data_IF_869580832374
#
_entry.id   IF_869580832374
#
_cell.length_a   1.000
_cell.length_b   1.000
_cell.length_c   1.000
_cell.angle_alpha   90.00
_cell.angle_beta   90.00
_cell.angle_gamma   90.00
#
_symmetry.space_group_name_H-M   'P 1'
#
loop_
_entity.id
_entity.type
_entity.pdbx_description
1 polymer ?
#
# COMPACT_ATOMS: atom_id res chain seq x y z
N UNK A 1 23.91 -29.22 10.97
CA UNK A 1 23.92 -29.32 9.48
C UNK A 1 22.70 -29.27 8.57
N UNK A 2 22.05 -28.91 8.52
CA UNK A 2 20.69 -29.31 7.52
C UNK A 2 20.12 -28.23 7.01
N UNK A 3 20.50 -28.32 5.27
CA UNK A 3 19.89 -27.37 4.61
C UNK A 3 18.58 -27.87 4.30
N UNK A 4 18.32 -26.44 4.49
CA UNK A 4 16.68 -26.11 3.97
C UNK A 4 16.57 -26.39 2.05
N UNK A 5 15.96 -27.44 2.06
CA UNK A 5 15.50 -28.12 0.41
C UNK A 5 14.20 -27.21 0.07
N UNK A 6 14.41 -26.47 -0.60
CA UNK A 6 13.36 -25.55 -0.81
C UNK A 6 13.79 -24.46 -2.75
N UNK A 7 13.62 -25.76 -3.51
CA UNK A 7 13.97 -24.82 -4.98
C UNK A 7 12.95 -23.79 -5.26
N UNK A 8 13.66 -22.96 -5.25
CA UNK A 8 12.15 -21.75 -6.14
C UNK A 8 12.62 -22.15 -7.42
N UNK A 9 11.49 -22.69 -7.84
CA UNK A 9 11.00 -22.90 -9.41
C UNK A 9 11.19 -21.48 -10.03
N UNK A 10 12.10 -21.30 -10.56
CA UNK A 10 11.89 -19.91 -11.91
C UNK A 10 10.60 -20.27 -12.86
N UNK A 11 9.31 -19.90 -12.59
CA UNK A 11 8.91 -20.04 -13.67
C UNK A 11 7.53 -19.75 -13.84
N UNK A 12 6.97 -19.23 -12.95
CA UNK A 12 5.36 -19.12 -12.57
C UNK A 12 5.00 -17.81 -11.80
N UNK A 13 5.34 -16.53 -12.85
CA UNK A 13 4.61 -15.55 -13.17
C UNK A 13 3.31 -16.05 -13.25
N UNK A 14 2.42 -16.77 -12.03
CA UNK A 14 0.87 -16.78 -11.95
C UNK A 14 0.31 -15.81 -12.44
N UNK A 15 -0.36 -15.20 -13.41
CA UNK A 15 -0.89 -13.90 -13.74
C UNK A 15 -1.99 -13.86 -12.36
N UNK A 16 -1.72 -12.68 -12.25
CA UNK A 16 -3.09 -12.25 -10.73
C UNK A 16 -3.94 -12.50 -11.03
N UNK A 17 -4.95 -13.37 -10.27
CA UNK A 17 -6.35 -13.66 -10.63
C UNK A 17 -7.39 -12.33 -10.12
N UNK A 18 -8.56 -12.16 -11.50
CA UNK A 18 -9.06 -11.32 -11.03
C UNK A 18 -9.72 -10.88 -9.87
N UNK A 19 -9.57 -9.96 -8.91
CA UNK A 19 -9.91 -9.55 -7.94
C UNK A 19 -11.60 -10.07 -7.97
N UNK A 20 -11.84 -10.30 -8.38
CA UNK A 20 -13.66 -10.19 -8.24
C UNK A 20 -13.53 -11.61 -8.69
N UNK A 21 -13.16 -12.47 -8.90
CA UNK A 21 -12.98 -13.85 -9.00
C UNK A 21 -12.59 -14.42 -7.89
N UNK A 22 -11.89 -13.99 -7.02
CA UNK A 22 -11.51 -14.27 -5.58
C UNK A 22 -12.43 -14.30 -4.26
N UNK A 23 -12.84 -15.47 -4.12
CA UNK A 23 -14.25 -15.81 -2.95
C UNK A 23 -13.60 -14.58 -1.76
N UNK A 24 -14.11 -13.80 -0.89
CA UNK A 24 -14.09 -13.23 -0.12
C UNK A 24 -14.23 -14.32 1.27
N UNK A 25 -13.15 -14.66 1.55
CA UNK A 25 -13.09 -15.64 3.11
C UNK A 25 -13.14 -14.70 3.95
N UNK A 26 -14.22 -15.10 4.74
CA UNK A 26 -14.52 -14.45 6.25
C UNK A 26 -13.49 -14.91 6.91
N UNK A 27 -12.52 -14.13 7.77
CA UNK A 27 -11.74 -14.65 8.67
C UNK A 27 -12.53 -15.25 9.83
N UNK A 28 -11.75 -16.22 9.76
CA UNK A 28 -12.77 -17.05 10.74
C UNK A 28 -12.55 -16.61 12.50
N UNK A 29 -11.39 -15.82 12.66
CA UNK A 29 -11.52 -14.94 14.20
C UNK A 29 -11.82 -13.75 14.31
N UNK A 30 -13.09 -13.56 13.16
CA UNK A 30 -13.42 -12.75 13.53
C UNK A 30 -13.41 -11.24 13.64
N UNK A 31 -12.48 -10.49 13.50
CA UNK A 31 -12.72 -9.03 13.62
C UNK A 31 -14.07 -8.67 13.02
N UNK A 32 -14.69 -7.86 14.46
CA UNK A 32 -15.94 -7.29 14.01
C UNK A 32 -15.63 -6.45 13.17
N UNK A 33 -16.69 -6.68 12.05
CA UNK A 33 -16.73 -5.73 10.94
C UNK A 33 -17.04 -4.19 11.90
N UNK A 34 -16.10 -3.08 10.98
CA UNK A 34 -16.30 -1.98 11.83
C UNK A 34 -17.48 -1.22 11.50
N UNK A 35 -18.07 -0.25 12.43
CA UNK A 35 -19.53 0.02 12.05
C UNK A 35 -19.44 1.42 11.20
N UNK A 36 -20.99 1.65 10.38
CA UNK A 36 -20.13 2.28 9.07
C UNK A 36 -20.12 3.76 9.77
N UNK A 37 -20.40 4.24 10.86
CA UNK A 37 -20.20 5.44 11.52
C UNK A 37 -19.06 5.83 12.05
N UNK A 38 -17.79 4.70 11.90
CA UNK A 38 -16.53 5.02 12.23
C UNK A 38 -16.01 4.83 11.14
N UNK A 39 -16.52 4.56 9.64
CA UNK A 39 -15.87 4.90 8.53
C UNK A 39 -16.31 6.53 7.59
N UNK A 40 -17.06 7.81 8.73
CA UNK A 40 -17.25 8.38 8.67
C UNK A 40 -16.18 9.18 8.04
N UNK A 41 -15.80 10.53 7.09
CA UNK A 41 -14.68 11.23 7.25
C UNK A 41 -14.64 12.08 8.56
N UNK A 42 -15.13 12.39 9.49
CA UNK A 42 -14.99 13.04 10.67
C UNK A 42 -14.12 11.90 11.57
N UNK A 43 -14.98 10.37 11.55
CA UNK A 43 -14.24 9.90 12.43
C UNK A 43 -12.90 9.48 12.23
N UNK A 44 -12.94 9.07 10.94
CA UNK A 44 -11.57 9.04 10.42
C UNK A 44 -10.35 9.99 10.91
N UNK A 45 -11.11 11.73 10.65
CA UNK A 45 -10.02 12.54 10.75
C UNK A 45 -9.70 12.60 12.24
N UNK A 46 -10.72 12.18 13.40
CA UNK A 46 -10.50 12.17 14.70
C UNK A 46 -9.72 11.04 14.65
N UNK A 47 -9.46 10.21 14.44
CA UNK A 47 -8.89 8.65 14.72
C UNK A 47 -7.52 9.34 14.30
N UNK A 48 -7.19 9.92 13.28
CA UNK A 48 -5.90 10.38 12.97
C UNK A 48 -4.93 11.47 13.00
N UNK A 49 -6.10 12.15 14.09
CA UNK A 49 -5.51 13.51 15.26
C UNK A 49 -5.39 12.91 16.26
N UNK A 50 -5.53 11.71 16.96
CA UNK A 50 -4.86 10.93 17.53
C UNK A 50 -3.53 10.35 17.77
N UNK A 51 -2.52 11.01 18.26
CA UNK A 51 -1.37 10.39 17.63
C UNK A 51 -0.83 8.99 18.52
N UNK A 52 -1.93 7.77 17.66
CA UNK A 52 -1.91 6.65 18.78
C UNK A 52 -0.59 5.44 18.29
N UNK A 53 0.28 5.26 19.03
CA UNK A 53 1.43 4.15 18.76
C UNK A 53 0.46 3.11 17.92
N UNK A 54 1.25 2.90 16.23
CA UNK A 54 0.67 1.87 15.77
C UNK A 54 2.33 0.98 15.38
N UNK A 55 2.14 -0.31 15.80
CA UNK A 55 3.31 -1.30 15.65
C UNK A 55 2.37 -2.12 14.49
N UNK A 56 3.37 -2.27 13.39
CA UNK A 56 2.55 -3.58 12.20
C UNK A 56 3.06 -4.92 12.84
N UNK A 57 2.02 -5.56 12.92
CA UNK A 57 2.14 -7.01 13.20
C UNK A 57 2.99 -7.43 12.34
N UNK A 58 3.68 -7.21 11.20
CA UNK A 58 4.39 -7.40 10.05
C UNK A 58 5.60 -8.29 10.55
N UNK A 59 5.84 -9.31 11.01
CA UNK A 59 7.04 -10.10 10.93
C UNK A 59 7.95 -9.50 9.94
N UNK A 60 9.42 -9.33 10.64
CA UNK A 60 10.63 -8.67 9.84
C UNK A 60 10.97 -9.22 8.57
N UNK A 61 10.68 -9.03 7.55
CA UNK A 61 11.39 -9.85 6.55
C UNK A 61 13.14 -10.24 6.34
N UNK A 62 13.48 -11.44 6.84
CA UNK A 62 14.71 -11.73 7.31
C UNK A 62 15.75 -11.34 6.48
N UNK A 63 15.65 -10.51 5.40
CA UNK A 63 16.66 -10.17 4.37
C UNK A 63 17.29 -8.76 4.44
N UNK A 64 16.79 -7.85 5.18
CA UNK A 64 17.45 -6.51 5.16
C UNK A 64 19.12 -6.59 5.06
N UNK A 65 19.63 -7.54 5.78
CA UNK A 65 21.30 -7.76 6.16
C UNK A 65 21.95 -7.10 4.77
N UNK A 66 21.58 -7.10 3.90
CA UNK A 66 22.62 -6.31 2.57
C UNK A 66 22.21 -4.91 1.83
N UNK A 67 21.43 -4.79 2.59
CA UNK A 67 20.90 -3.48 1.70
C UNK A 67 21.56 -1.99 2.28
N UNK A 68 22.49 -1.59 1.74
CA UNK A 68 23.32 -0.58 2.00
C UNK A 68 22.80 0.99 1.76
N UNK A 69 21.91 1.16 0.54
CA UNK A 69 21.27 2.17 0.62
C UNK A 69 19.62 1.96 0.46
N UNK A 70 18.99 2.68 1.14
CA UNK A 70 17.58 2.84 1.00
C UNK A 70 17.09 3.49 -0.05
N UNK A 71 15.81 3.13 -0.73
CA UNK A 71 15.62 3.90 -1.98
C UNK A 71 14.03 4.63 -0.92
N UNK A 72 13.83 5.97 -1.04
CA UNK A 72 12.28 6.72 -0.48
C UNK A 72 11.30 6.32 -1.43
N UNK A 73 9.99 6.02 -0.65
CA UNK A 73 8.86 5.89 -1.68
C UNK A 73 7.78 6.10 -0.76
N UNK A 74 6.40 6.74 -1.58
CA UNK A 74 5.53 7.07 -0.96
C UNK A 74 4.25 6.73 -1.62
N UNK A 75 3.42 6.05 -0.56
CA UNK A 75 2.19 5.80 -1.48
C UNK A 75 0.66 6.04 -0.84
N UNK A 76 -0.76 6.71 -1.69
CA UNK A 76 -1.70 6.99 -1.36
C UNK A 76 -2.52 6.02 -1.28
N UNK A 77 -2.64 6.01 0.27
CA UNK A 77 -4.01 5.08 0.64
C UNK A 77 -5.52 6.08 0.63
N UNK A 78 -5.85 6.26 -0.99
CA UNK A 78 -7.11 6.22 -0.71
C UNK A 78 -8.35 6.20 -0.79
N UNK A 79 -9.11 7.03 0.27
CA UNK A 79 -10.48 6.65 0.16
C UNK A 79 -11.22 7.80 -0.33
N UNK A 80 -12.38 6.61 -1.24
CA UNK A 80 -13.14 7.73 -2.12
C UNK A 80 -14.49 7.52 -1.54
N UNK A 81 -14.62 8.80 -1.14
CA UNK A 81 -15.86 9.17 -0.34
C UNK A 81 -17.47 9.10 -1.29
N UNK A 82 -17.95 8.02 -1.14
CA UNK A 82 -19.11 7.41 -1.49
C UNK A 82 -20.45 7.44 -0.20
N UNK A 83 -21.32 6.83 -0.61
CA UNK A 83 -22.26 6.44 -0.13
C UNK A 83 -21.76 5.41 1.26
N UNK A 84 -21.04 4.12 0.35
CA UNK A 84 -20.06 3.51 1.10
C UNK A 84 -18.17 3.75 0.73
N UNK A 85 -17.46 4.29 1.58
CA UNK A 85 -16.08 4.33 1.25
C UNK A 85 -15.36 3.46 0.57
N UNK A 86 -14.90 3.84 -0.35
CA UNK A 86 -14.24 2.71 -0.95
C UNK A 86 -12.60 2.67 -1.39
N UNK A 87 -11.62 2.07 -1.13
CA UNK A 87 -9.93 2.59 -1.88
C UNK A 87 -9.72 2.64 -2.97
N UNK A 88 -9.35 3.87 -3.33
CA UNK A 88 -8.79 3.62 -4.60
C UNK A 88 -7.48 2.95 -4.76
N UNK A 89 -7.26 2.21 -5.99
CA UNK A 89 -6.35 1.36 -6.19
C UNK A 89 -5.92 1.11 -7.39
N UNK A 90 -4.68 0.88 -8.06
CA UNK A 90 -4.02 1.06 -9.57
C UNK A 90 -3.71 -0.92 -9.71
N UNK A 91 -4.14 -1.00 -11.18
CA UNK A 91 -3.58 -2.10 -11.80
C UNK A 91 -2.38 -1.64 -12.44
N UNK A 92 -1.43 -2.19 -12.43
CA UNK A 92 -0.14 -2.31 -13.13
C UNK A 92 -0.73 -2.48 -14.68
N UNK A 93 0.15 -2.44 -15.91
CA UNK A 93 -0.18 -2.75 -17.35
C UNK A 93 0.13 -4.44 -17.22
N UNK A 94 -0.80 -4.88 -18.10
CA UNK A 94 0.00 -6.11 -18.18
C UNK A 94 0.80 -6.24 -19.46
N UNK A 95 1.54 -5.47 -19.97
CA UNK A 95 2.43 -5.33 -20.59
C UNK A 95 4.15 -4.71 -19.98
N UNK A 96 3.86 -4.22 -18.86
CA UNK A 96 5.40 -3.76 -18.37
C UNK A 96 6.04 -5.42 -17.66
N UNK A 97 7.48 -5.05 -17.69
CA UNK A 97 8.20 -6.35 -17.88
C UNK A 97 8.44 -6.99 -16.19
N UNK A 98 7.78 -5.70 -15.04
CA UNK A 98 8.17 -6.20 -13.82
C UNK A 98 6.65 -5.49 -13.03
N UNK A 99 6.32 -6.64 -12.40
CA UNK A 99 4.88 -6.70 -11.66
C UNK A 99 4.02 -6.28 -12.15
N UNK A 100 3.23 -7.16 -13.77
CA UNK A 100 2.49 -6.76 -14.32
C UNK A 100 1.22 -7.38 -13.71
N UNK A 101 -0.03 -6.92 -14.23
CA UNK A 101 -1.45 -6.84 -13.62
C UNK A 101 -1.31 -6.60 -11.78
N UNK A 102 -0.59 -6.57 -11.25
CA UNK A 102 -0.31 -6.29 -9.96
C UNK A 102 -1.42 -5.04 -9.16
N UNK A 103 -1.75 -5.09 -8.33
CA UNK A 103 -2.95 -4.18 -7.86
C UNK A 103 -1.97 -3.57 -6.50
N UNK A 104 -2.26 -2.28 -6.75
CA UNK A 104 -1.10 -1.72 -5.77
C UNK A 104 -2.02 -0.52 -5.31
N UNK A 105 -1.39 0.22 -4.14
CA UNK A 105 -2.35 1.62 -3.96
C UNK A 105 -1.11 2.70 -4.66
N UNK A 106 -1.90 3.60 -5.39
CA UNK A 106 -0.79 4.62 -6.26
C UNK A 106 0.10 5.40 -5.56
N UNK A 107 1.11 5.19 -6.09
CA UNK A 107 2.33 6.28 -5.70
C UNK A 107 3.62 5.26 -6.23
N UNK A 108 4.76 5.92 -5.40
CA UNK A 108 6.28 5.68 -6.36
C UNK A 108 7.27 6.28 -5.34
N UNK A 109 8.44 6.18 -6.09
CA UNK A 109 10.11 7.02 -5.98
C UNK A 109 9.25 8.33 -5.28
N UNK A 110 9.87 8.72 -3.93
CA UNK A 110 10.39 10.04 -3.62
C UNK A 110 11.52 10.65 -4.53
N UNK A 111 10.68 12.17 -5.53
CA UNK A 111 11.92 12.48 -6.16
C UNK A 111 12.68 13.62 -5.63
N UNK A 112 13.51 14.18 -6.08
CA UNK A 112 14.01 15.39 -5.87
C UNK A 112 13.41 16.91 -5.56
N UNK A 113 12.32 16.54 -6.42
CA UNK A 113 11.56 18.21 -6.76
C UNK A 113 10.28 17.96 -5.58
N UNK A 114 9.73 16.53 -5.29
CA UNK A 114 9.00 16.50 -4.15
C UNK A 114 9.36 17.07 -2.76
N UNK A 115 8.17 18.14 -2.37
CA UNK A 115 9.02 18.52 -1.07
C UNK A 115 8.71 17.43 0.20
N UNK A 116 8.03 16.32 0.19
CA UNK A 116 8.31 15.58 1.48
C UNK A 116 7.37 14.30 0.75
N UNK A 117 7.66 13.15 1.58
CA UNK A 117 6.48 12.17 1.01
C UNK A 117 5.35 11.80 0.77
N UNK A 118 4.56 13.10 0.91
CA UNK A 118 2.50 13.32 0.85
C UNK A 118 2.97 14.09 -0.38
N UNK A 119 3.83 15.01 -0.80
CA UNK A 119 3.88 15.27 -2.19
C UNK A 119 4.36 14.43 -3.20
N UNK A 120 4.87 13.40 -2.99
CA UNK A 120 5.52 12.44 -3.53
C UNK A 120 3.77 11.47 -4.13
N UNK A 121 3.52 11.33 -2.79
CA UNK A 121 2.40 10.24 -3.01
C UNK A 121 1.11 10.91 -4.12
N UNK A 122 0.88 12.11 -3.51
CA UNK A 122 0.28 13.22 -4.47
C UNK A 122 0.65 13.28 -6.02
N UNK A 123 1.50 13.54 -5.99
CA UNK A 123 2.45 13.58 -7.41
C UNK A 123 2.13 12.15 -8.51
N UNK A 124 2.18 10.65 -8.02
CA UNK A 124 2.15 9.54 -8.14
C UNK A 124 0.63 9.23 -8.33
N UNK A 125 -0.40 9.78 -7.59
CA UNK A 125 -1.66 10.00 -7.62
C UNK A 125 -2.34 10.33 -8.70
N UNK A 126 -1.63 11.81 -8.95
CA UNK A 126 -2.27 12.24 -10.06
C UNK A 126 -1.40 11.75 -11.70
N UNK A 127 -0.63 11.25 -11.48
CA UNK A 127 0.38 10.80 -12.73
C UNK A 127 -0.33 9.39 -13.30
N UNK A 128 -0.89 8.17 -11.74
CA UNK A 128 -1.44 7.13 -12.23
C UNK A 128 -2.19 7.28 -12.51
N UNK A 129 -3.69 8.00 -12.05
CA UNK A 129 -4.86 7.87 -11.76
C UNK A 129 -5.25 9.26 -12.21
N UNK A 130 -4.84 10.19 -12.61
CA UNK A 130 -5.66 11.64 -13.01
C UNK A 130 -5.86 11.89 -11.97
N UNK A 131 -5.74 11.83 -10.48
CA UNK A 131 -6.20 12.44 -9.21
C UNK A 131 -6.21 14.08 -8.95
N UNK A 132 -7.03 15.04 -9.11
CA UNK A 132 -6.48 16.11 -9.15
C UNK A 132 -6.35 16.21 -7.68
N UNK A 133 -5.47 16.69 -7.20
CA UNK A 133 -4.88 16.89 -5.95
C UNK A 133 -5.22 17.83 -4.92
N UNK A 134 -5.81 18.98 -5.45
CA UNK A 134 -7.21 20.00 -4.67
C UNK A 134 -8.01 19.28 -4.04
N UNK A 135 -8.51 18.21 -4.64
CA UNK A 135 -9.56 17.10 -4.33
C UNK A 135 -9.27 16.47 -3.06
N UNK A 136 -7.91 16.35 -2.83
CA UNK A 136 -7.34 15.13 -1.83
C UNK A 136 -7.55 15.85 -0.11
N UNK A 137 -7.70 15.16 0.78
CA UNK A 137 -7.60 15.63 1.95
C UNK A 137 -7.09 14.74 2.76
N UNK A 138 -5.74 15.12 3.29
CA UNK A 138 -4.91 14.44 3.97
C UNK A 138 -5.14 14.53 5.15
N UNK A 139 -5.38 13.01 5.94
CA UNK A 139 -5.58 12.63 6.87
C UNK A 139 -4.46 12.62 8.50
N UNK A 140 -3.03 11.91 7.36
CA UNK A 140 -2.38 11.64 8.24
C UNK A 140 -1.51 10.82 7.45
N UNK A 141 -0.63 10.30 8.60
CA UNK A 141 0.69 8.93 7.73
C UNK A 141 0.48 7.94 8.09
N UNK A 142 0.27 6.60 7.55
CA UNK A 142 0.41 5.66 9.05
C UNK A 142 1.92 5.14 8.82
N UNK A 143 2.27 3.86 9.66
CA UNK A 143 3.85 3.54 9.95
C UNK A 143 4.32 3.41 9.00
N UNK A 144 5.45 3.53 8.51
CA UNK A 144 7.04 3.08 7.37
C UNK A 144 6.30 1.50 7.31
N UNK A 145 6.88 1.04 6.26
CA UNK A 145 7.09 -0.10 5.52
C UNK A 145 8.27 -0.49 4.70
N UNK A 146 9.34 -1.27 5.29
CA UNK A 146 10.50 -1.38 4.46
C UNK A 146 10.52 -2.56 3.66
N UNK A 147 10.80 -2.37 2.28
CA UNK A 147 10.69 -4.05 1.61
C UNK A 147 12.12 -4.46 1.67
N UNK A 148 12.19 -6.21 0.73
CA UNK A 148 13.36 -6.73 0.81
C UNK A 148 13.91 -6.13 -0.59
N UNK A 149 13.54 -5.10 -1.36
CA UNK A 149 14.03 -5.01 -2.07
C UNK A 149 14.51 -3.39 -2.13
N UNK A 150 14.81 -2.87 -0.83
CA UNK A 150 15.82 -1.67 -0.65
C UNK A 150 14.52 -0.71 -0.41
N UNK A 151 13.37 -0.22 -0.54
CA UNK A 151 12.31 0.38 -0.10
C UNK A 151 12.18 1.36 1.08
N UNK A 152 12.25 2.01 1.65
CA UNK A 152 11.47 2.81 2.49
C UNK A 152 9.76 3.45 1.87
N UNK A 153 8.88 2.64 2.16
CA UNK A 153 7.53 3.18 1.91
C UNK A 153 6.82 3.66 2.78
N UNK A 154 6.40 5.26 2.79
CA UNK A 154 5.58 6.06 3.75
C UNK A 154 4.00 6.29 3.24
#
# INVERSE_FOLDING_TARGET
MTQSKFPLKSGMLSSIPDPRAIPSVRNPDGDAALASHALSPAALQRRFSLDLPWQPDVVQELQWQHIETWREAAVLIGLVLREEPTLLLTQRSAHVPTHAAQIAFPGGKVDASDHDARAAALREAHEEVGLPIENVRVLGEVGRYTTGSGFRIT
#
